data_IF_748492357017
#
_entry.id   IF_748492357017
#
_cell.length_a   1.000
_cell.length_b   1.000
_cell.length_c   1.000
_cell.angle_alpha   90.00
_cell.angle_beta   90.00
_cell.angle_gamma   90.00
#
_symmetry.space_group_name_H-M   'P 1'
#
loop_
_entity.id
_entity.type
_entity.pdbx_description
1 polymer ?
#
# COMPACT_ATOMS: atom_id res chain seq x y z
N UNK A 1 -12.05 -15.76 -10.36
CA UNK A 1 -11.72 -15.12 -9.88
C UNK A 1 -11.87 -16.17 -8.10
N UNK A 2 -10.68 -16.77 -7.56
CA UNK A 2 -11.24 -17.26 -5.95
C UNK A 2 -12.06 -16.44 -5.12
N UNK A 3 -13.13 -17.31 -4.91
CA UNK A 3 -13.95 -16.40 -3.84
C UNK A 3 -13.29 -15.57 -2.79
N UNK A 4 -12.41 -15.81 -2.22
CA UNK A 4 -11.80 -15.82 -0.67
C UNK A 4 -10.50 -14.92 -1.07
N UNK A 5 -9.97 -14.17 -2.18
CA UNK A 5 -9.02 -13.73 -2.37
C UNK A 5 -9.56 -12.50 -2.62
N UNK A 6 -8.69 -11.60 -1.52
CA UNK A 6 -8.51 -10.12 -1.34
C UNK A 6 -7.56 -9.41 -2.05
N UNK A 7 -7.08 -8.84 -2.95
CA UNK A 7 -6.37 -7.71 -3.97
C UNK A 7 -6.57 -6.46 -3.14
N UNK A 8 -5.38 -6.18 -2.60
CA UNK A 8 -4.97 -5.02 -1.88
C UNK A 8 -3.82 -3.96 -2.90
N UNK A 9 -4.39 -3.12 -3.82
CA UNK A 9 -3.14 -1.93 -4.49
C UNK A 9 -3.01 -0.65 -3.32
N UNK A 10 -2.16 -0.25 -3.40
CA UNK A 10 -1.36 0.87 -2.58
C UNK A 10 -0.28 1.60 -3.81
N UNK A 11 -1.06 2.49 -4.04
CA UNK A 11 -0.74 3.65 -5.18
C UNK A 11 -0.03 4.91 -3.72
N UNK A 12 1.00 5.10 -3.55
CA UNK A 12 1.38 6.08 -2.98
C UNK A 12 2.58 6.94 -3.87
N UNK A 13 1.85 8.33 -3.65
CA UNK A 13 2.95 9.57 -4.05
C UNK A 13 4.16 9.19 -3.40
N UNK A 14 5.51 9.42 -4.14
CA UNK A 14 6.68 9.37 -3.90
C UNK A 14 7.68 11.19 -3.92
N UNK A 15 6.61 11.79 -4.47
CA UNK A 15 7.11 13.19 -5.06
C UNK A 15 7.16 13.79 -4.12
N UNK A 16 7.75 15.03 -4.27
CA UNK A 16 8.51 16.25 -3.45
C UNK A 16 7.36 17.05 -2.54
N UNK A 17 6.41 16.97 -3.07
CA UNK A 17 4.95 17.32 -2.11
C UNK A 17 4.43 16.47 -0.86
N UNK A 18 5.23 15.35 -1.12
CA UNK A 18 4.63 14.68 -0.15
C UNK A 18 6.12 15.07 1.20
N UNK A 19 6.60 15.98 1.17
CA UNK A 19 7.66 16.13 2.10
C UNK A 19 7.27 17.19 3.19
N UNK A 20 7.59 16.31 4.51
CA UNK A 20 6.70 16.55 6.23
C UNK A 20 5.46 15.15 6.04
N UNK A 21 5.07 14.40 4.99
CA UNK A 21 3.98 13.95 5.04
C UNK A 21 4.55 12.55 5.22
N UNK A 22 5.42 11.86 4.72
CA UNK A 22 6.22 10.29 4.52
C UNK A 22 6.08 9.80 5.70
N UNK A 23 6.27 10.40 7.25
CA UNK A 23 5.91 9.66 8.14
C UNK A 23 4.64 9.39 8.15
N UNK A 24 3.77 10.00 8.03
CA UNK A 24 2.35 9.92 8.23
C UNK A 24 1.86 8.91 7.17
N UNK A 25 2.21 8.98 5.96
CA UNK A 25 2.10 7.61 4.91
C UNK A 25 2.55 6.47 4.89
N UNK A 26 3.79 6.55 5.65
CA UNK A 26 3.98 5.34 6.10
C UNK A 26 3.44 4.58 7.45
N UNK A 27 3.17 5.29 8.39
CA UNK A 27 2.03 5.18 9.74
C UNK A 27 1.09 4.92 8.77
N UNK A 28 0.47 5.12 7.93
CA UNK A 28 -0.61 5.13 7.38
C UNK A 28 -0.75 3.87 6.52
N UNK A 29 -0.04 3.31 5.11
CA UNK A 29 0.10 2.35 4.86
C UNK A 29 0.61 1.06 6.57
N UNK A 30 1.32 1.14 7.00
CA UNK A 30 1.87 0.09 8.16
C UNK A 30 0.11 -0.26 9.18
N UNK A 31 -0.54 0.84 9.48
CA UNK A 31 -1.21 0.35 9.93
C UNK A 31 -2.50 0.22 9.21
N UNK A 32 -2.86 0.13 8.44
CA UNK A 32 -3.58 -0.71 6.94
C UNK A 32 -2.89 -1.99 6.99
N UNK A 33 -1.90 -2.70 6.53
CA UNK A 33 -1.59 -3.90 6.67
C UNK A 33 -1.73 -4.73 7.67
N UNK A 34 -1.65 -3.86 8.89
CA UNK A 34 -1.80 -4.90 10.04
C UNK A 34 -2.98 -5.06 10.27
N UNK A 35 -4.29 -4.09 10.30
CA UNK A 35 -5.56 -4.41 10.01
C UNK A 35 -6.01 -5.54 9.12
N UNK A 36 -5.24 -5.27 7.56
CA UNK A 36 -5.52 -6.30 6.89
C UNK A 36 -5.07 -7.57 7.17
N UNK A 37 -3.52 -8.27 7.66
CA UNK A 37 -3.46 -9.21 8.46
C UNK A 37 -4.05 -9.87 9.66
N UNK A 38 -4.81 -8.91 10.12
CA UNK A 38 -5.86 -9.44 11.07
C UNK A 38 -7.25 -9.64 10.76
N UNK A 39 -7.54 -9.57 9.56
CA UNK A 39 -8.84 -10.27 8.76
C UNK A 39 -8.40 -11.80 8.37
N UNK A 40 -9.34 -12.89 8.21
CA UNK A 40 -9.27 -14.17 7.77
C UNK A 40 -9.29 -14.08 6.28
N UNK A 41 -8.39 -15.01 5.62
CA UNK A 41 -8.78 -14.94 4.12
C UNK A 41 -7.36 -14.60 3.61
N UNK A 42 -7.07 -14.60 2.19
CA UNK A 42 -6.03 -14.57 1.28
C UNK A 42 -6.25 -12.91 1.10
N UNK A 43 -5.16 -12.12 1.16
CA UNK A 43 -4.85 -11.10 0.58
C UNK A 43 -3.71 -10.98 -0.39
N UNK A 44 -3.58 -10.35 -1.39
CA UNK A 44 -2.13 -10.03 -2.33
C UNK A 44 -2.31 -8.64 -1.91
N UNK A 45 -1.07 -8.06 -1.85
CA UNK A 45 -1.05 -6.97 -2.05
C UNK A 45 0.21 -6.44 -3.01
N UNK A 46 -0.28 -5.50 -3.47
CA UNK A 46 0.31 -4.83 -4.57
C UNK A 46 1.10 -3.40 -4.00
N UNK A 47 2.19 -3.09 -3.97
CA UNK A 47 2.50 -1.53 -3.62
C UNK A 47 2.92 -0.68 -5.06
N UNK A 48 2.93 0.66 -5.55
CA UNK A 48 3.16 1.11 -6.48
C UNK A 48 3.62 2.46 -5.65
N UNK A 49 5.03 2.90 -6.34
CA UNK A 49 4.97 4.09 -5.41
C UNK A 49 5.37 4.88 -6.92
N UNK A 50 4.77 6.32 -7.35
CA UNK A 50 4.61 6.88 -8.23
C UNK A 50 5.32 8.45 -8.28
N UNK A 51 6.21 9.18 -8.74
CA UNK A 51 6.22 10.44 -9.43
C UNK A 51 5.95 11.00 -10.78
N UNK A 52 7.40 11.29 -11.34
CA UNK A 52 7.37 11.04 -13.02
C UNK A 52 7.72 9.87 -13.42
N UNK A 53 7.90 8.60 -12.52
CA UNK A 53 7.76 7.72 -12.94
C UNK A 53 6.80 7.17 -11.92
N UNK A 54 6.59 5.29 -12.00
CA UNK A 54 6.51 4.52 -11.43
C UNK A 54 7.85 3.61 -11.08
N UNK A 55 7.20 2.65 -9.90
CA UNK A 55 7.86 1.53 -9.14
C UNK A 55 7.14 0.47 -8.51
N UNK A 56 7.32 -0.67 -8.96
CA UNK A 56 6.63 -1.84 -8.16
C UNK A 56 7.72 -2.49 -7.03
N UNK A 57 6.80 -2.13 -6.08
CA UNK A 57 7.55 -3.03 -4.65
C UNK A 57 6.88 -4.27 -4.60
N UNK A 58 7.30 -5.86 -5.00
CA UNK A 58 7.26 -6.69 -5.05
C UNK A 58 7.58 -7.47 -3.56
#
# INVERSE_FOLDING_TARGET
>A
MKKDLTELVFILDKSGSMSGLESDTIGGFNSMLAKQQALEGECRITTVLFDNNYETLH
#
